data_IF_787976263348
#
_entry.id   IF_787976263348
#
_cell.length_a   1.000
_cell.length_b   1.000
_cell.length_c   1.000
_cell.angle_alpha   90.00
_cell.angle_beta   90.00
_cell.angle_gamma   90.00
#
_symmetry.space_group_name_H-M   'P 1'
#
loop_
_entity.id
_entity.type
_entity.pdbx_description
1 polymer ?
#
# COMPACT_ATOMS: atom_id res chain seq x y z
N UNK A 1 -2.36 2.56 -6.57
CA UNK A 1 -2.86 3.38 -5.07
C UNK A 1 -2.98 2.30 -4.37
N UNK A 2 -3.49 0.97 -4.59
CA UNK A 2 -3.65 0.11 -3.32
C UNK A 2 -2.72 -1.30 -3.49
N UNK A 3 -1.90 -1.68 -2.85
CA UNK A 3 -0.49 -2.43 -2.73
C UNK A 3 -0.68 -3.44 -1.53
N UNK A 4 -0.41 -5.02 -1.67
CA UNK A 4 0.33 -5.89 -0.76
C UNK A 4 1.10 -6.39 -1.04
N UNK A 5 2.32 -5.64 0.03
CA UNK A 5 3.49 -6.04 -0.67
C UNK A 5 3.68 -7.56 0.75
N UNK A 6 4.60 -8.70 0.22
CA UNK A 6 5.15 -9.65 0.74
C UNK A 6 6.68 -9.79 1.12
N UNK A 7 6.93 -9.83 2.07
CA UNK A 7 8.77 -10.00 2.59
C UNK A 7 9.10 -10.82 2.99
N UNK A 8 10.14 -11.50 2.61
CA UNK A 8 10.37 -12.97 3.41
C UNK A 8 11.13 -12.45 4.90
N UNK A 9 10.60 -12.71 5.69
CA UNK A 9 11.11 -12.41 7.03
C UNK A 9 11.21 -13.91 8.20
N UNK A 10 12.50 -13.91 8.37
CA UNK A 10 13.08 -15.11 8.92
C UNK A 10 12.25 -15.14 10.45
N UNK A 11 12.69 -14.01 10.67
CA UNK A 11 12.16 -13.55 12.29
C UNK A 11 10.71 -13.89 12.71
N UNK A 12 9.54 -13.67 11.62
CA UNK A 12 8.25 -13.88 11.98
C UNK A 12 8.08 -15.83 11.98
N UNK A 13 6.63 -15.87 12.83
CA UNK A 13 6.63 -17.28 12.83
C UNK A 13 6.09 -18.00 11.45
N UNK A 14 5.34 -17.23 10.45
CA UNK A 14 5.23 -17.66 9.37
C UNK A 14 5.99 -17.20 7.94
N UNK A 15 7.06 -16.93 8.43
CA UNK A 15 8.79 -17.09 7.46
C UNK A 15 8.80 -15.40 6.66
N UNK A 16 7.20 -14.49 6.93
CA UNK A 16 6.82 -13.60 5.95
C UNK A 16 6.49 -12.56 6.55
N UNK A 17 6.96 -11.35 6.35
CA UNK A 17 5.67 -10.25 6.40
C UNK A 17 4.65 -9.50 5.73
N UNK A 18 3.52 -9.30 5.69
CA UNK A 18 3.07 -8.23 4.90
C UNK A 18 2.29 -7.08 5.19
N UNK A 19 2.80 -5.95 4.21
CA UNK A 19 2.61 -4.85 4.41
C UNK A 19 1.55 -4.23 3.48
N UNK A 20 -0.05 -3.82 3.93
CA UNK A 20 -0.81 -3.05 3.20
C UNK A 20 -0.42 -1.80 3.01
N UNK A 21 -0.66 -1.42 1.58
CA UNK A 21 -0.19 0.41 1.50
C UNK A 21 -1.16 1.07 1.14
N UNK A 22 -1.81 1.91 1.31
CA UNK A 22 -3.11 2.67 0.28
C UNK A 22 -1.40 3.76 -0.03
N UNK A 23 -1.41 4.05 -1.12
CA UNK A 23 -0.23 4.97 -1.39
C UNK A 23 -0.90 6.34 -2.92
N UNK A 24 -0.14 7.37 -2.62
CA UNK A 24 -1.00 7.84 -3.96
C UNK A 24 0.33 9.35 -4.51
N UNK A 25 1.29 8.89 -5.58
CA UNK A 25 2.28 9.58 -5.49
C UNK A 25 1.84 10.54 -6.62
N UNK A 26 2.73 11.48 -6.83
CA UNK A 26 2.69 12.85 -7.19
C UNK A 26 3.32 14.00 -7.69
N UNK A 27 3.84 14.35 -9.04
CA UNK A 27 5.19 15.22 -8.87
C UNK A 27 5.11 16.39 -8.06
N UNK A 28 5.71 17.94 -7.49
CA UNK A 28 6.01 18.78 -6.87
C UNK A 28 4.70 19.46 -7.61
N UNK A 29 4.28 19.54 -8.72
CA UNK A 29 3.33 20.29 -8.99
C UNK A 29 2.13 20.54 -8.39
N UNK A 30 1.75 19.30 -7.87
CA UNK A 30 0.18 18.29 -7.11
C UNK A 30 0.50 17.86 -5.25
N UNK A 31 1.76 18.68 -4.68
CA UNK A 31 1.92 18.23 -3.44
C UNK A 31 0.78 19.04 -2.75
N UNK A 32 0.17 20.40 -3.38
CA UNK A 32 -0.87 20.79 -2.31
C UNK A 32 -2.12 19.31 -2.43
N UNK A 33 -2.32 18.62 -3.41
CA UNK A 33 -3.25 17.83 -3.59
C UNK A 33 -3.15 16.93 -2.25
N UNK A 34 -1.56 15.92 -2.15
CA UNK A 34 -1.67 14.79 -1.47
C UNK A 34 -1.78 15.84 0.11
N UNK A 35 -1.46 16.90 0.30
CA UNK A 35 -1.48 17.74 1.64
C UNK A 35 -3.20 17.45 1.62
N UNK A 36 -3.92 18.37 1.06
CA UNK A 36 -5.55 18.14 1.43
C UNK A 36 -6.05 16.62 1.60
N UNK A 37 -5.28 15.65 0.80
CA UNK A 37 -5.74 14.35 0.43
C UNK A 37 -5.26 13.92 2.13
N UNK A 38 -4.49 14.09 2.86
CA UNK A 38 -3.65 13.96 4.53
C UNK A 38 -4.70 14.24 5.23
N UNK A 39 -5.01 15.74 4.99
CA UNK A 39 -6.07 16.56 5.88
C UNK A 39 -7.49 16.32 6.00
N UNK A 40 -7.93 15.48 4.78
CA UNK A 40 -9.26 15.30 4.51
C UNK A 40 -9.53 13.82 5.53
N UNK A 41 -8.34 12.62 4.89
CA UNK A 41 -8.53 11.56 6.28
C UNK A 41 -8.32 11.85 7.16
N UNK A 42 -6.77 12.72 7.90
CA UNK A 42 -6.42 12.95 9.35
C UNK A 42 -5.66 11.83 9.92
N UNK A 43 -5.23 11.05 8.49
CA UNK A 43 -3.62 9.85 8.42
C UNK A 43 -3.01 9.62 7.64
N UNK A 44 -1.93 8.98 7.78
CA UNK A 44 -1.01 9.07 6.89
C UNK A 44 0.04 9.50 7.27
N UNK A 45 1.04 9.67 6.35
CA UNK A 45 2.45 10.67 6.24
C UNK A 45 2.77 10.86 4.64
N UNK A 46 3.36 11.95 4.33
CA UNK A 46 3.72 12.54 3.38
C UNK A 46 4.86 12.22 3.24
N UNK A 47 6.22 11.55 2.22
CA UNK A 47 7.38 11.60 1.87
C UNK A 47 8.10 11.86 0.31
N UNK A 48 8.78 12.37 0.78
CA UNK A 48 9.41 12.72 -0.50
C UNK A 48 10.62 11.87 -1.31
N UNK A 49 9.83 11.40 -2.14
CA UNK A 49 11.09 10.62 -3.49
C UNK A 49 12.07 11.26 -4.05
N UNK A 50 12.75 11.69 -4.17
CA UNK A 50 14.08 12.87 -4.30
C UNK A 50 15.15 11.66 -5.81
N UNK A 51 14.58 12.20 -6.44
CA UNK A 51 15.05 11.59 -7.73
C UNK A 51 16.60 12.09 -8.18
N UNK A 52 17.61 10.95 -8.35
CA UNK A 52 18.77 11.28 -9.06
C UNK A 52 19.31 10.92 -10.41
N UNK A 53 17.80 10.91 -10.58
CA UNK A 53 18.13 10.78 -12.43
C UNK A 53 17.57 11.66 -13.23
N UNK A 54 17.55 11.70 -13.98
CA UNK A 54 17.88 12.95 -15.17
C UNK A 54 16.23 13.87 -14.99
N UNK A 55 15.20 13.28 -14.78
CA UNK A 55 13.92 13.72 -14.25
C UNK A 55 13.98 15.05 -13.53
N UNK A 56 13.41 16.38 -13.63
CA UNK A 56 12.86 17.52 -13.28
C UNK A 56 12.70 17.46 -11.95
N UNK A 57 11.93 16.59 -11.40
CA UNK A 57 11.03 16.56 -10.51
C UNK A 57 11.15 15.63 -9.26
N UNK A 58 11.10 15.97 -8.34
CA UNK A 58 10.80 15.38 -6.66
C UNK A 58 9.76 14.70 -6.94
N UNK A 59 9.29 13.16 -6.46
CA UNK A 59 8.10 12.57 -6.13
C UNK A 59 8.15 13.06 -5.08
N UNK A 60 6.12 13.31 -4.89
CA UNK A 60 5.47 13.42 -3.62
C UNK A 60 4.86 12.30 -3.32
N UNK A 61 4.72 11.41 -2.03
CA UNK A 61 3.79 10.35 -2.09
C UNK A 61 3.41 10.42 -0.64
N UNK A 62 1.84 10.72 -0.71
CA UNK A 62 1.16 10.27 0.30
C UNK A 62 0.50 8.43 0.89
N UNK A 63 1.04 8.10 1.85
CA UNK A 63 1.32 6.68 2.53
C UNK A 63 -0.09 6.78 3.48
N UNK A 64 -0.51 5.62 3.46
CA UNK A 64 -1.43 4.74 4.79
C UNK A 64 -0.87 3.64 4.87
N UNK A 65 -0.06 3.37 6.21
CA UNK A 65 0.29 2.00 6.50
C UNK A 65 -0.50 0.93 7.46
N UNK A 66 -0.87 2.23 8.79
CA UNK A 66 -1.96 1.66 9.65
C UNK A 66 -3.03 0.39 9.29
N UNK A 67 -3.31 -0.49 9.63
CA UNK A 67 -4.03 -1.44 9.31
C UNK A 67 -5.52 -0.74 9.91
N UNK A 68 -5.38 -0.14 10.98
CA UNK A 68 -6.86 0.50 11.66
C UNK A 68 -7.08 1.63 10.56
N UNK A 69 -6.63 2.27 10.51
CA UNK A 69 -6.43 3.72 9.53
C UNK A 69 -7.47 2.93 8.20
N UNK A 70 -6.49 1.89 7.65
CA UNK A 70 -6.45 1.53 6.20
C UNK A 70 -8.20 0.47 6.39
N UNK A 71 -8.60 0.42 7.38
CA UNK A 71 -10.06 -0.63 7.39
C UNK A 71 -10.76 0.62 8.58
N UNK A 72 -10.80 1.78 8.94
CA UNK A 72 -11.61 2.47 9.27
C UNK A 72 -12.20 3.79 8.90
N UNK A 73 -10.79 4.67 7.77
CA UNK A 73 -11.00 5.14 7.30
C UNK A 73 -10.93 5.08 5.48
N UNK A 74 -9.84 4.67 5.07
CA UNK A 74 -9.31 4.30 3.69
C UNK A 74 -10.39 3.66 2.97
N UNK A 75 -10.76 2.15 3.24
CA UNK A 75 -12.00 1.22 2.74
C UNK A 75 -13.17 2.19 3.09
N UNK A 76 -13.84 1.92 4.20
CA UNK A 76 -15.03 3.07 4.01
C UNK A 76 -15.40 3.89 2.78
N UNK A 77 -14.56 4.71 2.91
CA UNK A 77 -14.11 6.18 1.84
C UNK A 77 -14.69 5.23 0.43
N UNK A 78 -13.59 4.64 0.17
CA UNK A 78 -13.49 3.86 -1.18
C UNK A 78 -14.75 2.87 -1.89
N UNK A 79 -15.46 2.14 -0.26
CA UNK A 79 -17.06 1.27 -0.71
C UNK A 79 -17.70 2.67 -1.22
N UNK A 80 -17.91 3.71 -0.26
CA UNK A 80 -18.62 5.02 -0.21
C UNK A 80 -18.26 5.55 -1.88
N UNK A 81 -17.26 5.58 -2.23
CA UNK A 81 -17.04 6.42 -3.39
C UNK A 81 -16.29 4.95 -4.93
N UNK A 82 -16.88 4.31 -5.12
CA UNK A 82 -16.38 3.61 -5.92
C UNK A 82 -15.50 3.73 -7.27
N UNK A 83 -14.67 2.69 -7.25
CA UNK A 83 -13.62 3.04 -8.16
C UNK A 83 -14.46 2.38 -9.72
N UNK A 84 -14.06 3.60 -10.93
CA UNK A 84 -14.57 2.87 -11.76
C UNK A 84 -13.61 2.37 -13.14
N UNK A 85 -12.27 2.11 -12.39
CA UNK A 85 -11.44 1.69 -13.58
C UNK A 85 -10.72 0.08 -12.88
N UNK A 86 -9.72 -0.27 -13.95
CA UNK A 86 -8.99 -1.38 -13.50
C UNK A 86 -8.84 -1.32 -12.16
N UNK A 87 -8.74 -0.26 -10.96
CA UNK A 87 -8.10 -0.53 -9.87
C UNK A 87 -9.36 -0.49 -8.88
N UNK A 88 -10.49 -0.80 -9.31
CA UNK A 88 -11.48 -1.66 -8.35
C UNK A 88 -11.01 -3.13 -7.74
N UNK A 89 -10.79 -4.01 -9.48
CA UNK A 89 -10.42 -4.99 -8.80
C UNK A 89 -8.88 -5.26 -7.43
N UNK A 90 -7.75 -4.30 -7.62
CA UNK A 90 -6.94 -3.87 -6.89
C UNK A 90 -7.17 -3.35 -5.33
N UNK A 91 -8.50 -3.01 -5.43
CA UNK A 91 -9.20 -2.30 -3.90
C UNK A 91 -9.75 -3.64 -3.19
N UNK A 92 -10.53 -4.47 -4.38
CA UNK A 92 -11.35 -5.89 -3.45
C UNK A 92 -10.31 -6.12 -2.75
N UNK A 93 -9.28 -6.83 -3.95
CA UNK A 93 -8.03 -7.67 -3.13
C UNK A 93 -7.32 -7.15 -1.51
N UNK A 94 -7.01 -5.36 -1.80
CA UNK A 94 -6.53 -4.73 -0.73
C UNK A 94 -7.63 -5.04 0.73
N UNK A 95 -9.16 -4.65 0.44
CA UNK A 95 -10.20 -4.91 1.32
C UNK A 95 -9.72 -6.41 2.14
N UNK A 96 -9.99 -7.63 1.17
CA UNK A 96 -9.82 -8.82 1.73
C UNK A 96 -8.52 -9.00 2.18
N UNK A 97 -7.37 -8.67 1.88
CA UNK A 97 -5.94 -8.53 3.05
C UNK A 97 -5.78 -7.97 3.98
N UNK A 98 -6.70 -6.62 4.25
CA UNK A 98 -6.99 -5.88 5.49
C UNK A 98 -7.69 -6.44 6.52
N UNK A 99 -8.96 -7.21 5.84
CA UNK A 99 -10.31 -7.89 6.40
C UNK A 99 -9.03 -9.28 7.14
N UNK A 100 -8.44 -10.01 6.04
CA UNK A 100 -7.35 -11.07 6.74
C UNK A 100 -6.38 -10.86 7.86
N UNK A 101 -5.59 -9.69 7.64
CA UNK A 101 -5.23 -9.01 8.83
C UNK A 101 -5.27 -8.61 9.97
N UNK A 102 -6.92 -8.04 9.88
CA UNK A 102 -7.48 -7.38 11.26
C UNK A 102 -7.85 -8.65 12.01
N UNK A 103 -8.22 -9.97 11.36
CA UNK A 103 -8.52 -11.43 12.03
C UNK A 103 -7.12 -12.05 12.54
N UNK A 104 -5.77 -11.35 12.28
CA UNK A 104 -4.70 -12.51 12.53
C UNK A 104 -4.49 -13.26 11.71
N UNK A 105 -5.20 -13.71 10.61
CA UNK A 105 -5.22 -14.63 10.12
C UNK A 105 -3.83 -14.93 9.21
N UNK A 106 -2.95 -13.34 8.65
CA UNK A 106 -2.16 -13.83 8.02
C UNK A 106 -0.50 -14.15 9.22
N UNK A 107 -1.11 -14.45 10.67
CA UNK A 107 -0.21 -14.77 11.11
C UNK A 107 -0.18 -16.76 11.34
N UNK A 108 -0.86 -16.77 10.49
CA UNK A 108 -1.22 -18.60 10.07
C UNK A 108 -0.38 -18.74 8.74
N UNK A 109 0.00 -20.60 9.01
CA UNK A 109 0.66 -20.50 7.42
C UNK A 109 -0.45 -20.56 6.45
N UNK A 110 -1.67 -20.77 6.91
CA UNK A 110 -2.74 -21.12 6.04
C UNK A 110 -3.37 -19.41 5.44
N UNK A 111 -3.10 -18.81 6.53
CA UNK A 111 -3.58 -17.18 5.84
C UNK A 111 -2.61 -16.55 5.16
N UNK A 112 -1.31 -16.78 5.51
CA UNK A 112 -0.56 -16.62 4.08
C UNK A 112 -0.72 -16.60 3.25
N UNK A 113 -0.73 -18.36 3.61
CA UNK A 113 -0.87 -18.87 1.76
C UNK A 113 -2.22 -19.01 0.65
N UNK A 114 -2.88 -18.65 1.66
CA UNK A 114 -4.60 -17.77 1.38
C UNK A 114 -3.88 -16.23 0.74
N UNK A 115 -3.24 -15.35 0.85
CA UNK A 115 -2.95 -13.57 0.82
C UNK A 115 -2.22 -13.93 -0.96
N UNK A 116 -0.90 -15.60 -0.53
CA UNK A 116 -0.09 -15.36 -1.64
C UNK A 116 -1.37 -16.32 -2.99
N UNK A 117 -1.91 -16.68 -2.60
CA UNK A 117 -3.31 -16.95 -3.54
C UNK A 117 -4.13 -16.12 -4.33
N UNK A 118 -4.34 -15.02 -3.68
CA UNK A 118 -5.28 -14.01 -3.91
C UNK A 118 -4.27 -13.05 -4.75
N UNK A 119 -2.92 -12.91 -3.84
CA UNK A 119 -1.67 -11.63 -4.76
C UNK A 119 -1.62 -12.58 -6.19
N UNK A 120 -1.20 -13.73 -6.26
CA UNK A 120 -1.45 -14.43 -7.87
C UNK A 120 -2.44 -14.39 -8.76
N UNK A 121 -3.23 -14.49 -8.31
CA UNK A 121 -4.88 -14.22 -9.08
C UNK A 121 -5.12 -12.96 -9.84
N UNK A 122 -4.53 -11.88 -9.05
CA UNK A 122 -4.29 -10.27 -9.63
C UNK A 122 -3.59 -9.90 -10.09
N UNK A 123 -2.15 -10.79 -10.13
CA UNK A 123 -0.50 -10.45 -10.94
C UNK A 123 -0.78 -11.15 -12.38
N UNK A 124 -2.01 -11.94 -12.41
CA UNK A 124 -1.87 -12.30 -14.37
C UNK A 124 -2.32 -11.04 -15.19
N UNK A 125 -2.26 -9.72 -14.64
CA UNK A 125 -2.19 -9.00 -15.62
C UNK A 125 -1.32 -7.50 -15.39
N UNK A 126 -0.52 -8.00 -14.31
CA UNK A 126 0.97 -7.20 -14.59
C UNK A 126 2.05 -7.68 -14.17
N UNK A 127 3.09 -7.63 -14.81
CA UNK A 127 4.39 -7.35 -15.38
C UNK A 127 4.93 -7.86 -13.31
N UNK A 128 5.39 -8.35 -12.93
CA UNK A 128 6.14 -8.34 -11.80
C UNK A 128 7.48 -7.39 -11.21
N UNK A 129 6.92 -6.23 -10.91
CA UNK A 129 7.89 -5.08 -10.35
C UNK A 129 8.34 -5.70 -9.18
N UNK A 130 9.47 -6.58 -8.92
CA UNK A 130 10.44 -6.74 -8.03
C UNK A 130 11.36 -5.47 -7.80
N UNK A 131 10.37 -5.24 -6.83
CA UNK A 131 11.57 -3.60 -6.32
C UNK A 131 12.19 -4.58 -5.22
N UNK A 132 13.94 -4.16 -4.93
CA UNK A 132 14.13 -4.82 -3.91
C UNK A 132 14.10 -3.54 -3.08
N UNK A 133 12.86 -3.73 -2.16
CA UNK A 133 12.85 -2.56 -1.00
C UNK A 133 14.13 -2.52 0.18
N UNK A 134 15.19 -2.12 -0.69
CA UNK A 134 16.18 -1.74 0.30
C UNK A 134 15.99 -0.81 1.55
N UNK A 135 16.34 -1.03 2.45
CA UNK A 135 15.24 -0.84 3.98
C UNK A 135 16.16 0.42 4.37
N UNK A 136 16.36 1.28 3.72
CA UNK A 136 16.89 2.59 3.48
C UNK A 136 15.96 3.76 3.06
N UNK A 137 15.30 4.25 2.77
CA UNK A 137 14.59 4.88 1.97
C UNK A 137 13.26 4.63 3.14
N UNK A 138 12.95 3.89 4.12
CA UNK A 138 12.35 4.22 5.54
C UNK A 138 12.25 5.75 6.11
N UNK A 139 13.10 6.56 6.30
CA UNK A 139 14.07 7.14 7.30
C UNK A 139 14.13 8.88 6.91
N UNK A 140 13.38 9.02 5.48
CA UNK A 140 13.06 10.64 5.72
C UNK A 140 11.56 10.72 5.87
N UNK A 141 11.13 10.73 6.63
CA UNK A 141 9.81 11.25 7.24
C UNK A 141 10.30 13.12 7.30
N UNK A 142 9.38 13.98 6.38
CA UNK A 142 9.34 15.19 6.67
C UNK A 142 8.05 15.36 8.04
#
# INVERSE_FOLDING_TARGET
CFSVSVIVNKTTKSGVQIFPEFVVTQGAKSLSALEEMKNYFGCGRLFINRRHDNHREDLYRYCVRAIRDLREIIIPFFEANPLRTAKKKDFELFKEAIRLMSENVHLTQEGVDRLLKLKQSYSSSETIRQSPIIGQDIVQAI
#
